data_IF_929971624273
#
_entry.id   IF_929971624273
#
_cell.length_a   1.000
_cell.length_b   1.000
_cell.length_c   1.000
_cell.angle_alpha   90.00
_cell.angle_beta   90.00
_cell.angle_gamma   90.00
#
_symmetry.space_group_name_H-M   'P 1'
#
loop_
_entity.id
_entity.type
_entity.pdbx_description
1 polymer ?
#
# COMPACT_ATOMS: atom_id res chain seq x y z
N UNK A 1 15.52 -37.82 -2.33
CA UNK A 1 14.95 -37.25 -1.35
C UNK A 1 13.24 -37.82 -1.18
N UNK A 2 12.69 -38.23 -0.11
CA UNK A 2 11.46 -39.05 0.10
C UNK A 2 10.29 -37.78 -0.34
N UNK A 3 9.40 -37.44 -0.82
CA UNK A 3 8.32 -36.70 -0.96
C UNK A 3 7.95 -36.25 0.45
N UNK A 4 7.76 -35.04 0.51
CA UNK A 4 7.45 -34.50 1.57
C UNK A 4 6.20 -35.34 2.32
N UNK A 5 5.93 -35.89 3.50
CA UNK A 5 4.69 -36.21 3.98
C UNK A 5 3.35 -34.88 4.12
N UNK A 6 2.23 -35.73 3.42
CA UNK A 6 1.40 -35.02 3.39
C UNK A 6 0.66 -34.56 4.34
N UNK A 7 0.71 -34.74 5.83
CA UNK A 7 0.58 -34.48 6.91
C UNK A 7 1.02 -33.69 7.77
N UNK A 8 0.70 -32.24 7.56
CA UNK A 8 1.39 -31.85 8.85
C UNK A 8 1.04 -31.77 9.98
N UNK A 9 2.78 -32.41 11.07
CA UNK A 9 2.86 -32.65 11.90
C UNK A 9 2.89 -31.08 12.92
N UNK A 10 1.08 -31.44 13.69
CA UNK A 10 0.68 -30.43 14.60
C UNK A 10 1.12 -30.67 16.25
N UNK A 11 1.53 -29.88 16.63
CA UNK A 11 2.03 -30.61 18.62
C UNK A 11 0.82 -31.29 19.14
N UNK A 12 0.99 -32.62 19.18
CA UNK A 12 0.05 -33.35 19.95
C UNK A 12 0.09 -32.55 21.22
N UNK A 13 -1.18 -32.08 21.75
CA UNK A 13 -1.85 -31.30 22.61
C UNK A 13 -2.25 -32.68 23.56
N UNK A 14 -1.49 -32.82 24.83
CA UNK A 14 -1.78 -33.58 25.48
C UNK A 14 -3.03 -33.91 26.25
N UNK A 15 -3.60 -32.55 26.85
CA UNK A 15 -5.15 -32.61 27.11
C UNK A 15 -6.15 -31.28 26.52
N UNK A 16 -7.12 -31.54 26.27
CA UNK A 16 -8.22 -30.66 25.67
C UNK A 16 -9.18 -30.73 26.38
N UNK A 17 -9.35 -29.06 27.51
CA UNK A 17 -10.32 -29.32 28.30
C UNK A 17 -11.39 -28.32 27.76
N UNK A 18 -12.33 -28.82 27.61
CA UNK A 18 -13.67 -28.67 27.07
C UNK A 18 -14.48 -27.59 28.09
N UNK A 19 -14.89 -26.23 27.10
CA UNK A 19 -15.48 -25.48 28.23
C UNK A 19 -16.57 -25.04 27.91
N UNK A 20 -18.05 -25.34 28.08
CA UNK A 20 -18.95 -25.25 27.51
C UNK A 20 -19.41 -23.60 27.59
N UNK A 21 -19.04 -22.78 28.28
CA UNK A 21 -19.13 -21.65 28.19
C UNK A 21 -18.39 -20.71 27.01
N UNK A 22 -17.22 -21.08 26.98
CA UNK A 22 -16.45 -20.68 25.81
C UNK A 22 -17.32 -21.58 24.36
N UNK A 23 -17.68 -22.68 24.25
CA UNK A 23 -18.36 -23.13 23.02
C UNK A 23 -19.79 -22.60 23.07
N UNK A 24 -20.44 -21.92 24.07
CA UNK A 24 -21.94 -21.15 23.51
C UNK A 24 -21.41 -19.50 22.95
N UNK A 25 -20.25 -18.77 23.43
CA UNK A 25 -19.39 -17.65 23.22
C UNK A 25 -19.23 -18.00 21.62
N UNK A 26 -18.32 -18.99 21.46
CA UNK A 26 -18.00 -19.27 19.81
C UNK A 26 -18.90 -20.15 19.23
N UNK A 27 -20.26 -20.30 19.52
CA UNK A 27 -21.68 -20.51 18.46
C UNK A 27 -22.49 -18.97 17.95
N UNK A 28 -22.54 -18.40 19.35
CA UNK A 28 -23.33 -16.96 19.49
C UNK A 28 -23.09 -16.16 18.51
N UNK A 29 -21.10 -15.75 18.97
CA UNK A 29 -20.82 -14.54 18.77
C UNK A 29 -19.74 -14.65 17.37
N UNK A 30 -20.44 -14.92 16.29
CA UNK A 30 -20.10 -14.81 14.66
C UNK A 30 -19.05 -13.63 14.45
N UNK A 31 -20.02 -12.72 14.82
CA UNK A 31 -19.53 -11.02 14.40
C UNK A 31 -17.97 -10.75 15.26
N UNK A 32 -17.62 -11.13 16.27
CA UNK A 32 -16.56 -11.16 17.13
C UNK A 32 -15.55 -12.16 16.62
N UNK A 33 -15.69 -13.05 16.20
CA UNK A 33 -14.85 -13.79 15.61
C UNK A 33 -14.60 -13.39 14.13
N UNK A 34 -15.24 -12.87 13.58
CA UNK A 34 -14.86 -12.27 11.99
C UNK A 34 -14.24 -11.08 12.30
N UNK A 35 -14.75 -9.99 13.39
CA UNK A 35 -13.62 -9.21 13.88
C UNK A 35 -12.35 -9.56 14.07
N UNK A 36 -12.00 -10.51 15.09
CA UNK A 36 -10.94 -10.94 15.81
C UNK A 36 -9.98 -11.57 14.45
N UNK A 37 -10.79 -12.32 13.51
CA UNK A 37 -9.64 -12.92 12.25
C UNK A 37 -8.95 -11.85 11.72
N UNK A 38 -9.83 -10.77 11.44
CA UNK A 38 -9.61 -9.26 10.57
C UNK A 38 -8.86 -8.58 10.83
N UNK A 39 -9.05 -8.82 12.56
CA UNK A 39 -7.50 -7.75 13.42
C UNK A 39 -6.70 -8.96 13.78
N UNK A 40 -6.66 -9.85 13.66
CA UNK A 40 -5.58 -10.97 13.70
C UNK A 40 -4.82 -10.87 12.39
N UNK A 41 -5.30 -10.64 10.95
CA UNK A 41 -4.72 -10.86 9.48
C UNK A 41 -3.96 -9.39 9.34
N UNK A 42 -4.53 -8.34 10.30
CA UNK A 42 -4.09 -6.46 10.58
C UNK A 42 -2.68 -7.07 11.19
N UNK A 43 -2.71 -7.84 12.08
CA UNK A 43 -1.52 -7.61 13.37
C UNK A 43 -0.60 -8.14 12.90
N UNK A 44 -0.52 -9.78 11.62
CA UNK A 44 0.49 -10.12 10.85
C UNK A 44 0.59 -9.77 10.25
N UNK A 45 0.03 -8.75 8.90
CA UNK A 45 0.74 -7.94 8.10
C UNK A 45 1.48 -6.93 8.99
N UNK A 46 0.85 -5.90 10.22
CA UNK A 46 1.90 -5.41 10.72
C UNK A 46 3.07 -5.80 11.12
N UNK A 47 3.26 -6.63 11.63
CA UNK A 47 4.51 -8.03 11.86
C UNK A 47 5.93 -8.22 10.69
N UNK A 48 5.03 -8.66 10.43
CA UNK A 48 5.74 -8.52 8.47
C UNK A 48 6.36 -7.33 8.15
N UNK A 49 6.00 -6.39 8.10
CA UNK A 49 6.09 -5.24 7.53
C UNK A 49 6.90 -4.62 8.23
N UNK A 50 6.76 -4.47 10.00
CA UNK A 50 8.37 -3.94 10.66
C UNK A 50 9.01 -5.10 10.19
N UNK A 51 8.95 -6.52 10.18
CA UNK A 51 10.24 -7.35 10.02
C UNK A 51 10.98 -6.78 8.73
N UNK A 52 10.24 -6.42 7.73
CA UNK A 52 10.80 -6.22 6.27
C UNK A 52 11.70 -4.85 6.20
N UNK A 53 11.17 -4.08 6.69
CA UNK A 53 11.61 -2.46 7.46
C UNK A 53 12.92 -2.63 7.86
N UNK A 54 12.61 -3.87 8.78
CA UNK A 54 14.20 -3.95 9.58
C UNK A 54 15.22 -4.47 8.66
N UNK A 55 14.78 -5.24 7.79
CA UNK A 55 15.21 -6.37 7.30
C UNK A 55 16.20 -5.32 6.51
N UNK A 56 15.11 -4.44 5.39
CA UNK A 56 15.71 -3.83 4.52
C UNK A 56 17.20 -2.36 4.71
N UNK A 57 16.86 -2.08 6.28
CA UNK A 57 17.51 -1.12 6.75
C UNK A 57 18.81 -1.91 7.40
N UNK A 58 19.14 -3.59 7.48
CA UNK A 58 20.07 -4.04 7.99
C UNK A 58 21.26 -4.10 6.37
N UNK A 59 20.12 -4.10 5.62
CA UNK A 59 20.54 -4.87 3.71
C UNK A 59 21.25 -3.16 3.59
N UNK A 60 20.35 -2.55 3.81
CA UNK A 60 21.21 -1.19 3.37
C UNK A 60 22.26 -0.55 4.09
N UNK A 61 22.35 -0.99 5.33
CA UNK A 61 23.86 -0.44 6.07
C UNK A 61 24.53 -1.10 5.51
N UNK A 62 24.56 -2.32 5.56
CA UNK A 62 25.46 -3.83 5.21
C UNK A 62 26.01 -3.44 3.93
N UNK A 63 25.02 -2.67 2.92
CA UNK A 63 25.38 -2.12 1.19
C UNK A 63 26.49 -1.08 1.36
N UNK A 64 26.05 -0.09 2.65
CA UNK A 64 27.00 0.60 2.62
C UNK A 64 28.31 0.81 3.43
N UNK A 65 28.67 -0.26 4.59
CA UNK A 65 29.87 -0.80 4.99
C UNK A 65 30.49 -1.30 3.91
N UNK A 66 30.31 -1.93 2.58
CA UNK A 66 30.44 -2.71 1.91
C UNK A 66 31.19 -1.81 0.67
N UNK A 67 30.23 -0.76 0.14
CA UNK A 67 30.59 0.36 -0.49
C UNK A 67 32.02 0.84 0.45
N UNK A 68 32.00 1.24 1.19
CA UNK A 68 33.06 1.97 2.17
C UNK A 68 34.43 1.20 2.15
N UNK A 69 34.60 -0.12 2.86
CA UNK A 69 35.44 -0.95 2.48
C UNK A 69 36.31 -1.24 0.85
N UNK A 70 35.00 -1.91 0.18
CA UNK A 70 35.73 -1.63 -1.68
C UNK A 70 36.33 -0.02 -1.57
N UNK A 71 35.70 1.34 -1.38
CA UNK A 71 36.35 2.21 -1.50
C UNK A 71 38.01 2.41 -1.04
N UNK A 72 37.91 1.91 0.42
CA UNK A 72 39.27 2.01 1.15
C UNK A 72 40.19 1.32 0.67
N UNK A 73 39.79 0.10 0.22
CA UNK A 73 40.56 -0.78 -0.89
C UNK A 73 41.10 -0.10 -1.82
N UNK A 74 40.16 0.39 -2.96
CA UNK A 74 40.69 1.24 -3.92
C UNK A 74 41.83 2.32 -3.76
N UNK A 75 41.42 3.06 -2.65
CA UNK A 75 42.52 4.07 -2.12
C UNK A 75 43.83 3.41 -1.77
N UNK A 76 43.30 2.16 -0.95
CA UNK A 76 45.25 2.12 -0.50
C UNK A 76 45.73 1.25 -1.64
N UNK A 77 45.26 0.72 -2.56
CA UNK A 77 45.76 -0.10 -3.82
C UNK A 77 46.35 1.16 -4.83
N UNK A 78 45.82 2.30 -4.91
CA UNK A 78 46.02 3.28 -5.75
C UNK A 78 46.98 3.79 -4.90
N UNK A 79 46.99 3.79 -3.68
CA UNK A 79 47.99 4.48 -2.75
C UNK A 79 49.68 3.92 -2.89
N UNK A 80 49.39 2.47 -2.89
CA UNK A 80 50.26 1.19 -2.69
C UNK A 80 50.73 1.17 -4.58
N UNK A 81 50.66 2.05 -5.24
CA UNK A 81 50.99 1.91 -6.77
C UNK A 81 51.59 3.05 -6.87
N UNK A 82 51.14 4.07 -6.57
CA UNK A 82 52.12 5.91 -6.23
C UNK A 82 52.99 5.53 -5.01
N UNK A 83 53.17 4.57 -4.14
CA UNK A 83 54.54 4.53 -3.77
C UNK A 83 55.86 3.48 -4.35
N UNK A 84 55.04 3.27 -5.47
CA UNK A 84 56.39 2.49 -5.70
C UNK A 84 56.48 1.26 -5.17
N UNK A 85 55.83 0.63 -4.32
CA UNK A 85 55.43 -0.86 -4.24
C UNK A 85 55.27 -1.63 -4.30
N UNK A 86 55.13 -1.39 -6.06
CA UNK A 86 54.02 -2.43 -7.22
C UNK A 86 54.77 -3.76 -7.52
N UNK A 87 55.82 -4.02 -7.15
CA UNK A 87 55.97 -5.52 -7.15
C UNK A 87 56.13 -6.69 -5.83
N UNK A 88 56.13 -7.78 -6.02
CA UNK A 88 56.09 -8.42 -4.64
C UNK A 88 55.44 -8.51 -3.41
N UNK A 89 55.13 -10.18 -2.96
CA UNK A 89 54.70 -10.13 -2.17
C UNK A 89 53.30 -10.65 -1.63
N UNK A 90 52.74 -11.86 -2.05
CA UNK A 90 51.19 -12.02 -1.18
C UNK A 90 51.87 -12.71 -0.05
N UNK A 91 51.37 -11.79 1.28
CA UNK A 91 51.17 -13.09 3.03
C UNK A 91 50.12 -11.64 3.19
N UNK A 92 49.02 -12.41 3.77
CA UNK A 92 48.51 -13.18 5.28
C UNK A 92 48.54 -11.83 5.66
N UNK A 93 47.07 -11.56 6.15
CA UNK A 93 46.81 -11.08 7.42
C UNK A 93 45.01 -12.13 7.97
N UNK A 94 45.73 -13.23 8.14
CA UNK A 94 44.40 -13.84 9.23
C UNK A 94 44.96 -13.34 10.56
N UNK A 95 44.06 -12.27 10.59
CA UNK A 95 43.35 -11.71 12.21
C UNK A 95 41.89 -12.23 12.46
N UNK A 96 42.07 -13.70 12.85
CA UNK A 96 40.73 -14.15 13.90
C UNK A 96 41.36 -12.58 15.13
N UNK A 97 39.76 -12.06 15.48
CA UNK A 97 39.94 -11.48 16.33
C UNK A 97 38.46 -11.59 16.88
N UNK A 98 38.30 -12.90 17.16
CA UNK A 98 37.09 -13.43 18.31
C UNK A 98 37.29 -12.86 19.25
N UNK A 99 36.58 -11.10 19.60
CA UNK A 99 36.26 -10.40 21.16
C UNK A 99 34.76 -10.30 20.69
N UNK A 100 34.62 -11.54 21.50
CA UNK A 100 33.27 -11.45 22.67
C UNK A 100 33.80 -10.13 23.94
N UNK A 101 33.75 -9.40 23.45
CA UNK A 101 33.23 -8.05 24.74
C UNK A 101 32.32 -7.58 24.66
N UNK A 102 31.67 -7.99 25.89
CA UNK A 102 30.40 -7.05 26.35
C UNK A 102 30.87 -6.38 26.37
N UNK A 103 30.62 -4.75 25.56
CA UNK A 103 30.68 -3.60 25.45
C UNK A 103 29.35 -2.48 25.91
N UNK A 104 29.41 -2.70 27.21
CA UNK A 104 28.70 -1.80 28.38
C UNK A 104 28.64 -0.91 27.60
N UNK A 105 28.60 -0.20 26.18
CA UNK A 105 28.41 1.38 26.30
C UNK A 105 27.60 2.30 26.71
N UNK A 106 27.25 2.78 27.94
CA UNK A 106 26.35 3.42 28.30
C UNK A 106 27.19 4.61 27.78
N UNK A 107 25.68 5.41 26.86
CA UNK A 107 25.81 6.08 25.97
C UNK A 107 25.48 7.69 26.60
N UNK A 108 26.78 7.86 26.94
CA UNK A 108 27.02 9.43 27.28
C UNK A 108 26.42 10.70 26.31
N UNK A 109 25.32 11.36 27.10
CA UNK A 109 24.71 12.11 26.39
C UNK A 109 25.47 13.56 25.97
N UNK A 110 25.24 13.84 25.01
CA UNK A 110 25.53 15.53 24.49
C UNK A 110 25.18 16.31 25.06
N UNK A 111 26.21 17.24 26.12
CA UNK A 111 26.28 18.06 26.76
C UNK A 111 25.75 18.91 25.39
N UNK A 112 24.16 19.94 26.00
CA UNK A 112 23.63 20.49 25.08
C UNK A 112 24.43 21.88 25.59
N UNK A 113 25.48 22.58 25.00
CA UNK A 113 25.95 23.86 24.89
C UNK A 113 26.65 24.07 23.97
N UNK A 114 25.76 24.42 22.80
CA UNK A 114 26.17 25.51 21.47
C UNK A 114 24.83 26.17 20.78
N UNK A 115 24.53 26.89 20.99
CA UNK A 115 23.40 27.73 20.06
C UNK A 115 24.00 27.22 18.69
N UNK A 116 23.65 26.09 17.69
CA UNK A 116 24.39 26.34 16.53
C UNK A 116 23.38 27.06 15.68
N UNK A 117 24.00 28.18 15.06
CA UNK A 117 23.15 29.26 14.02
C UNK A 117 22.79 28.66 13.10
N UNK A 118 21.28 28.24 13.11
CA UNK A 118 20.79 27.82 11.82
C UNK A 118 21.04 28.70 10.84
N UNK A 119 22.27 28.19 9.98
CA UNK A 119 22.43 28.56 8.90
C UNK A 119 21.16 28.58 7.75
N UNK A 120 20.14 29.40 7.73
CA UNK A 120 19.15 29.49 6.79
C UNK A 120 19.66 29.19 5.69
N UNK A 121 20.32 28.06 5.12
CA UNK A 121 20.68 28.32 3.31
C UNK A 121 19.03 28.27 2.57
N UNK A 122 18.26 29.50 2.32
CA UNK A 122 17.16 29.50 1.22
C UNK A 122 17.93 29.56 0.13
N UNK A 123 17.42 28.52 -0.62
CA UNK A 123 17.41 28.21 -1.82
C UNK A 123 16.43 27.99 -2.68
N UNK A 124 16.47 29.79 -2.90
CA UNK A 124 15.35 29.99 -3.78
C UNK A 124 15.58 29.24 -5.20
N UNK A 125 15.09 28.24 -5.58
CA UNK A 125 14.56 28.02 -6.68
C UNK A 125 14.05 28.84 -7.41
N UNK A 126 13.54 29.48 -8.28
CA UNK A 126 13.12 30.88 -8.44
C UNK A 126 11.79 30.06 -9.60
N UNK A 127 11.59 28.73 -9.87
CA UNK A 127 11.09 28.43 -11.30
C UNK A 127 9.78 27.38 -10.98
N UNK A 128 9.45 27.42 -9.90
CA UNK A 128 7.91 26.90 -9.44
C UNK A 128 7.04 27.12 -8.68
N UNK A 129 6.26 28.37 -8.82
CA UNK A 129 5.19 29.20 -8.64
C UNK A 129 3.95 28.27 -8.06
N UNK A 130 3.75 27.24 -7.29
CA UNK A 130 2.59 27.03 -7.25
C UNK A 130 1.86 27.50 -6.43
N UNK A 131 0.60 28.28 -6.69
CA UNK A 131 0.10 29.34 -5.54
C UNK A 131 -0.58 28.17 -4.96
N UNK A 132 -0.90 28.11 -4.04
CA UNK A 132 -1.71 27.81 -3.12
C UNK A 132 -2.67 28.50 -2.63
N UNK A 133 -3.77 28.59 -3.00
CA UNK A 133 -5.48 28.89 -2.48
C UNK A 133 -5.70 28.44 -1.00
N UNK A 134 -6.09 28.89 -0.01
CA UNK A 134 -7.11 28.47 0.80
C UNK A 134 -7.86 28.74 0.97
N UNK A 135 -8.74 28.08 0.55
CA UNK A 135 -10.34 28.66 0.36
C UNK A 135 -10.87 27.61 2.06
N UNK A 136 -12.07 28.52 2.49
CA UNK A 136 -12.88 28.32 3.71
C UNK A 136 -13.86 27.53 3.30
N UNK A 137 -13.83 26.05 4.10
CA UNK A 137 -14.89 25.27 3.44
C UNK A 137 -15.57 24.62 4.90
N UNK A 138 -16.97 25.13 4.64
CA UNK A 138 -17.74 24.68 6.23
C UNK A 138 -17.88 23.30 5.65
N UNK A 139 -17.58 22.37 7.19
CA UNK A 139 -17.78 20.67 7.10
C UNK A 139 -19.24 20.71 7.72
N UNK A 140 -20.34 19.88 6.92
CA UNK A 140 -21.57 19.59 7.13
C UNK A 140 -21.20 17.96 7.43
N UNK A 141 -22.69 17.36 7.83
CA UNK A 141 -22.58 15.96 7.96
C UNK A 141 -22.81 15.10 6.71
N UNK A 142 -23.27 16.04 5.19
CA UNK A 142 -23.08 15.81 3.86
C UNK A 142 -22.34 16.15 3.09
N UNK A 143 -20.96 16.64 3.62
CA UNK A 143 -20.02 16.92 3.11
C UNK A 143 -18.61 18.36 3.47
N UNK A 144 -17.91 18.43 2.53
CA UNK A 144 -17.13 19.68 2.54
C UNK A 144 -17.62 20.79 1.49
N UNK A 145 -18.73 21.77 2.15
CA UNK A 145 -18.98 22.97 0.80
C UNK A 145 -18.29 24.27 1.10
N UNK A 146 -18.06 24.32 -0.18
CA UNK A 146 -17.46 25.96 -0.02
C UNK A 146 -17.93 26.81 0.70
N UNK A 147 -17.53 27.74 1.11
CA UNK A 147 -18.12 28.94 1.95
C UNK A 147 -18.38 30.13 0.80
N UNK A 148 -19.84 30.34 0.51
CA UNK A 148 -20.02 31.27 0.04
C UNK A 148 -20.49 32.73 0.96
N UNK A 149 -19.03 33.22 1.15
CA UNK A 149 -19.50 34.85 2.32
C UNK A 149 -20.93 35.69 1.48
N UNK A 150 -21.53 35.86 2.75
CA UNK A 150 -22.69 37.06 2.00
C UNK A 150 -22.23 38.13 2.03
N UNK A 151 -21.69 38.35 0.89
CA UNK A 151 -21.61 39.90 -0.04
C UNK A 151 -22.73 40.13 -0.04
N UNK A 152 -23.21 41.25 0.27
CA UNK A 152 -24.37 42.14 0.25
C UNK A 152 -24.01 43.17 -0.32
N UNK A 153 -23.68 43.95 -1.78
CA UNK A 153 -24.34 44.86 -2.17
C UNK A 153 -25.08 45.04 -3.37
N UNK A 154 -25.44 45.94 -3.43
CA UNK A 154 -26.68 46.14 -4.13
C UNK A 154 -26.94 47.12 -4.90
N UNK A 155 -27.41 46.28 -6.30
CA UNK A 155 -27.99 47.42 -7.28
C UNK A 155 -29.38 46.13 -8.02
N UNK A 156 -30.27 47.18 -8.47
CA UNK A 156 -31.71 46.62 -8.48
C UNK A 156 -31.69 47.00 -10.25
N UNK A 157 -32.36 46.10 -10.89
CA UNK A 157 -33.57 46.67 -12.03
C UNK A 157 -34.24 44.73 -12.59
N UNK A 158 -34.99 44.76 -12.28
CA UNK A 158 -36.56 44.83 -13.14
C UNK A 158 -36.48 43.88 -14.80
N UNK A 159 -37.51 43.06 -14.61
CA UNK A 159 -38.72 42.82 -14.80
C UNK A 159 -39.04 41.41 -15.44
N UNK A 160 -40.16 40.46 -14.20
CA UNK A 160 -41.17 41.05 -14.20
C UNK A 160 -42.39 39.36 -14.15
N UNK A 161 -43.16 39.32 -13.06
CA UNK A 161 -44.30 38.57 -13.06
C UNK A 161 -44.48 37.75 -13.98
N UNK A 162 -45.61 36.57 -13.70
CA UNK A 162 -46.62 36.85 -12.29
C UNK A 162 -47.15 34.96 -12.68
N UNK A 163 -47.84 34.38 -11.71
CA UNK A 163 -48.96 34.85 -11.18
C UNK A 163 -49.65 33.28 -10.02
N UNK A 164 -50.22 33.82 -9.29
CA UNK A 164 -50.89 32.37 -8.23
C UNK A 164 -51.63 32.32 -8.80
N UNK A 165 -52.17 30.92 -8.05
CA UNK A 165 -52.98 30.44 -6.82
C UNK A 165 -53.34 29.43 -6.74
N UNK A 166 -53.99 28.95 -5.34
CA UNK A 166 -53.61 27.46 -4.75
C UNK A 166 -55.04 27.07 -4.85
N UNK A 167 -55.34 25.87 -5.31
CA UNK A 167 -56.58 25.15 -4.59
C UNK A 167 -56.53 24.05 -4.04
N UNK A 168 -56.58 23.62 -3.04
CA UNK A 168 -56.97 22.23 -2.37
C UNK A 168 -58.12 21.11 -3.30
N UNK A 169 -57.34 19.95 -3.02
CA UNK A 169 -58.14 18.70 -2.88
C UNK A 169 -59.18 18.48 -3.58
N UNK A 170 -59.03 16.46 -3.97
CA UNK A 170 -60.16 15.38 -3.53
C UNK A 170 -60.05 14.88 -5.39
N UNK A 171 -59.63 13.33 -5.63
CA UNK A 171 -60.29 12.29 -5.74
C UNK A 171 -60.44 12.06 -7.30
N UNK A 172 -60.21 10.66 -7.88
CA UNK A 172 -60.77 9.79 -8.50
C UNK A 172 -59.92 9.92 -9.97
N UNK A 173 -59.23 8.21 -9.82
CA UNK A 173 -59.00 7.31 -10.60
C UNK A 173 -58.25 7.07 -11.90
N UNK A 174 -57.56 6.17 -12.04
CA UNK A 174 -56.31 5.77 -12.40
C UNK A 174 -56.00 5.65 -14.29
N UNK A 175 -55.09 6.70 -14.58
CA UNK A 175 -54.78 6.91 -15.82
C UNK A 175 -53.82 5.47 -16.44
N UNK A 176 -54.22 5.43 -17.62
CA UNK A 176 -53.54 3.71 -17.93
C UNK A 176 -52.56 3.84 -18.64
N UNK A 177 -51.07 3.26 -17.98
CA UNK A 177 -49.79 2.99 -18.73
C UNK A 177 -50.05 2.29 -19.96
N UNK A 178 -49.17 3.34 -21.05
CA UNK A 178 -49.51 3.78 -22.31
C UNK A 178 -47.97 2.94 -22.47
N UNK A 179 -48.27 1.49 -22.97
CA UNK A 179 -47.00 0.57 -23.17
C UNK A 179 -46.09 1.62 -24.28
N UNK A 180 -45.25 1.80 -24.12
CA UNK A 180 -44.47 2.14 -24.86
C UNK A 180 -43.89 1.14 -26.21
N UNK A 181 -44.53 1.71 -27.42
CA UNK A 181 -43.78 1.16 -28.68
C UNK A 181 -42.76 0.93 -28.57
N UNK A 182 -42.33 0.14 -28.94
CA UNK A 182 -40.50 -0.42 -29.50
C UNK A 182 -40.72 -0.05 -30.98
N UNK A 183 -40.50 1.66 -30.73
CA UNK A 183 -39.37 2.02 -31.93
C UNK A 183 -37.99 1.57 -32.12
N UNK A 184 -37.31 0.92 -33.14
CA UNK A 184 -36.13 0.57 -33.08
C UNK A 184 -35.10 1.47 -33.62
N UNK A 185 -35.29 2.87 -33.65
CA UNK A 185 -34.62 4.08 -33.92
C UNK A 185 -34.07 4.49 -32.40
N UNK A 186 -33.64 4.48 -31.76
CA UNK A 186 -32.83 4.97 -30.75
C UNK A 186 -31.85 5.34 -31.35
N UNK A 187 -31.88 7.20 -30.97
CA UNK A 187 -30.76 8.31 -31.78
C UNK A 187 -29.59 7.99 -30.44
N UNK A 188 -28.68 7.70 -30.83
CA UNK A 188 -27.44 7.63 -30.31
C UNK A 188 -26.88 8.59 -30.12
N UNK A 189 -26.86 8.22 -28.53
CA UNK A 189 -26.25 9.43 -27.65
C UNK A 189 -25.08 9.29 -28.13
N UNK A 190 -23.53 10.76 -28.06
CA UNK A 190 -22.84 10.64 -28.25
C UNK A 190 -21.68 10.33 -26.95
N UNK A 191 -22.20 9.95 -26.04
CA UNK A 191 -21.41 9.73 -24.80
C UNK A 191 -21.68 8.47 -25.01
N UNK A 192 -20.88 7.78 -24.22
CA UNK A 192 -20.79 5.95 -24.11
C UNK A 192 -20.81 5.82 -22.64
N UNK A 193 -22.57 5.27 -22.44
CA UNK A 193 -22.60 5.14 -20.70
C UNK A 193 -21.86 4.14 -20.21
N UNK A 194 -20.86 4.64 -19.24
CA UNK A 194 -19.97 3.54 -18.82
C UNK A 194 -20.72 2.11 -18.53
N UNK A 195 -20.74 1.05 -18.88
CA UNK A 195 -20.86 0.30 -18.31
C UNK A 195 -20.89 -0.33 -16.91
N UNK A 196 -21.85 -1.06 -15.85
CA UNK A 196 -21.41 -1.47 -14.38
C UNK A 196 -20.77 -2.12 -14.64
N UNK A 197 -19.61 -2.16 -14.35
CA UNK A 197 -18.45 -3.14 -14.27
C UNK A 197 -18.92 -4.55 -13.46
N UNK A 198 -18.71 -6.03 -14.32
CA UNK A 198 -19.50 -6.76 -13.44
C UNK A 198 -18.53 -7.13 -12.67
N UNK A 199 -18.53 -7.98 -11.52
CA UNK A 199 -17.76 -7.71 -9.93
C UNK A 199 -16.88 -8.90 -10.35
N UNK A 200 -16.84 -9.36 -11.82
CA UNK A 200 -15.53 -10.26 -12.08
C UNK A 200 -14.52 -9.50 -12.95
N UNK A 201 -13.40 -8.93 -12.41
CA UNK A 201 -12.81 -8.23 -13.50
C UNK A 201 -11.82 -9.19 -14.46
N UNK A 202 -12.30 -9.59 -15.28
CA UNK A 202 -11.67 -10.13 -16.11
C UNK A 202 -10.31 -9.84 -16.31
N UNK A 203 -9.20 -10.72 -15.66
CA UNK A 203 -7.48 -10.24 -16.19
C UNK A 203 -7.49 -9.33 -17.50
N UNK A 204 -6.80 -8.36 -17.25
CA UNK A 204 -6.46 -7.99 -19.39
C UNK A 204 -6.35 -8.66 -19.95
N UNK A 205 -6.27 -8.56 -21.36
CA UNK A 205 -6.13 -9.49 -22.23
C UNK A 205 -4.56 -9.98 -22.26
N UNK A 206 -3.66 -9.02 -21.91
CA UNK A 206 -1.72 -9.52 -21.51
C UNK A 206 -2.15 -10.20 -20.19
N UNK A 207 -2.66 -9.95 -19.12
CA UNK A 207 -2.09 -10.67 -18.16
C UNK A 207 -2.82 -12.60 -18.45
N UNK A 208 -4.16 -12.20 -18.84
CA UNK A 208 -4.66 -13.43 -19.60
C UNK A 208 -4.10 -14.62 -20.77
N UNK A 209 -3.05 -13.40 -21.40
CA UNK A 209 -1.61 -14.29 -22.36
C UNK A 209 -0.70 -14.69 -21.27
N UNK A 210 -0.56 -13.81 -20.49
CA UNK A 210 1.10 -14.51 -19.51
C UNK A 210 0.27 -15.48 -18.54
N UNK A 211 -1.14 -15.40 -17.99
CA UNK A 211 -1.17 -16.94 -17.25
C UNK A 211 -1.23 -17.84 -18.21
N UNK A 212 -1.87 -17.85 -19.62
CA UNK A 212 -2.01 -19.29 -20.52
C UNK A 212 -0.22 -19.45 -20.95
N UNK A 213 0.62 -18.61 -21.18
CA UNK A 213 1.91 -19.10 -21.20
C UNK A 213 2.50 -19.73 -19.92
N UNK A 214 2.05 -19.06 -19.14
CA UNK A 214 2.62 -19.89 -17.49
C UNK A 214 1.87 -21.61 -17.73
N UNK A 215 0.58 -21.57 -17.48
CA UNK A 215 -0.11 -22.72 -17.67
C UNK A 215 0.29 -23.83 -18.59
N UNK A 216 0.73 -23.31 -19.74
CA UNK A 216 1.18 -24.21 -20.71
C UNK A 216 2.66 -24.71 -20.66
N UNK A 217 3.74 -24.00 -20.01
CA UNK A 217 4.81 -23.96 -19.24
C UNK A 217 5.03 -24.95 -18.32
N UNK A 218 4.07 -25.11 -17.27
CA UNK A 218 4.01 -25.58 -16.21
C UNK A 218 3.53 -27.40 -16.54
N UNK A 219 2.41 -26.69 -17.13
CA UNK A 219 1.66 -28.65 -18.58
C UNK A 219 2.54 -29.42 -19.00
N UNK A 220 3.53 -28.61 -19.95
CA UNK A 220 4.83 -28.85 -20.74
C UNK A 220 6.02 -29.61 -19.15
N UNK A 221 6.22 -28.87 -18.38
CA UNK A 221 7.11 -29.52 -17.07
C UNK A 221 6.68 -30.22 -16.62
N UNK A 222 5.69 -30.65 -16.30
CA UNK A 222 4.64 -31.94 -16.19
C UNK A 222 4.96 -33.34 -17.21
N UNK A 223 4.48 -32.94 -18.06
CA UNK A 223 4.77 -33.58 -19.15
C UNK A 223 6.06 -34.77 -19.22
N UNK A 224 7.26 -33.64 -19.34
CA UNK A 224 8.70 -33.84 -19.30
C UNK A 224 8.93 -34.72 -17.64
N UNK A 225 8.54 -34.49 -16.55
CA UNK A 225 8.40 -35.35 -15.78
C UNK A 225 8.18 -36.55 -15.62
N UNK A 226 6.93 -36.59 -16.30
CA UNK A 226 6.34 -38.10 -16.33
C UNK A 226 7.24 -38.88 -17.35
N UNK A 227 7.95 -38.20 -18.81
CA UNK A 227 8.01 -38.61 -19.62
C UNK A 227 9.92 -39.09 -18.69
N UNK A 228 10.27 -38.28 -18.06
CA UNK A 228 11.60 -38.99 -17.31
C UNK A 228 11.55 -39.94 -16.47
N UNK A 229 10.17 -40.00 -15.59
CA UNK A 229 9.98 -41.04 -15.00
C UNK A 229 10.23 -42.50 -15.46
N UNK A 230 10.10 -42.23 -16.61
CA UNK A 230 9.47 -43.72 -17.54
C UNK A 230 10.60 -44.09 -18.27
#
# INVERSE_FOLDING_TARGET
MPPPSKRRKTSVVQEVVFDPVARHEYLTGFHKRKLARIKHAQEIALKKEKEEKRRERIELRRQRQQQLEDHVKAINDSMKILNGTGDESGEDDDKDDDRDTERDDSWGGFDVEAPVESKDEEYVDEDQYATVTVEAVEITRDGMEAYKGSEQETESSEEESSQESGTRAEAVAPEKKTKRLWSKNKLVSEKPKRKKSRNFRYESKEVRKLNRARERAKRKAHALSRKSRK
#
